data_IF_624888182872
#
_entry.id   IF_624888182872
#
_cell.length_a   1.000
_cell.length_b   1.000
_cell.length_c   1.000
_cell.angle_alpha   90.00
_cell.angle_beta   90.00
_cell.angle_gamma   90.00
#
_symmetry.space_group_name_H-M   'P 1'
#
loop_
_entity.id
_entity.type
_entity.pdbx_description
1 polymer ?
#
# COMPACT_ATOMS: atom_id res chain seq x y z
N UNK A 1 20.16 13.14 5.49
CA UNK A 1 20.25 11.36 4.75
C UNK A 1 19.19 11.76 3.81
N UNK A 2 19.55 11.75 2.22
CA UNK A 2 19.04 11.52 1.26
C UNK A 2 17.66 10.82 1.27
N UNK A 3 17.17 10.66 1.09
CA UNK A 3 15.57 9.81 1.47
C UNK A 3 16.07 8.78 -0.36
N UNK A 4 15.57 7.82 0.38
CA UNK A 4 16.11 6.49 -1.00
C UNK A 4 14.66 6.46 -1.88
N UNK A 5 13.82 7.35 -1.85
CA UNK A 5 12.55 7.45 -2.81
C UNK A 5 13.38 8.06 -3.55
N UNK A 6 14.10 9.55 -3.21
CA UNK A 6 14.87 10.42 -3.92
C UNK A 6 15.94 10.68 -5.12
N UNK A 7 16.44 9.03 -4.59
CA UNK A 7 17.54 8.80 -5.05
C UNK A 7 17.59 7.75 -6.39
N UNK A 8 16.03 6.83 -6.33
CA UNK A 8 15.36 6.39 -7.72
C UNK A 8 14.98 7.05 -8.54
N UNK A 9 13.83 8.35 -7.75
CA UNK A 9 13.99 9.49 -8.89
C UNK A 9 15.02 9.60 -9.67
N UNK A 10 16.02 10.44 -9.16
CA UNK A 10 16.87 10.94 -9.63
C UNK A 10 17.73 9.81 -10.85
N UNK A 11 17.61 8.80 -10.30
CA UNK A 11 18.32 7.69 -11.53
C UNK A 11 17.14 7.30 -12.76
N UNK A 12 16.17 7.08 -12.39
CA UNK A 12 15.10 7.28 -13.54
C UNK A 12 15.09 8.61 -14.27
N UNK A 13 15.64 9.62 -13.47
CA UNK A 13 15.52 11.20 -14.54
C UNK A 13 16.69 10.73 -15.08
N UNK A 14 18.18 10.35 -14.74
CA UNK A 14 19.17 10.36 -15.26
C UNK A 14 19.82 9.22 -16.34
N UNK A 15 18.43 8.15 -16.34
CA UNK A 15 19.18 7.21 -16.89
C UNK A 15 17.18 6.88 -18.22
N UNK A 16 16.80 8.27 -17.98
CA UNK A 16 15.71 8.40 -19.05
C UNK A 16 14.39 7.06 -18.76
N UNK A 17 14.51 6.95 -17.63
CA UNK A 17 13.28 5.29 -17.36
C UNK A 17 11.60 6.42 -17.91
N UNK A 18 10.88 5.45 -18.31
CA UNK A 18 9.63 6.36 -18.98
C UNK A 18 8.63 6.44 -17.80
N UNK A 19 8.98 5.27 -17.01
CA UNK A 19 7.51 4.96 -16.25
C UNK A 19 7.69 4.19 -15.06
N UNK A 20 7.72 5.00 -13.58
CA UNK A 20 8.04 4.40 -12.25
C UNK A 20 7.14 4.25 -11.68
N UNK A 21 6.27 3.09 -10.84
CA UNK A 21 5.28 2.68 -10.18
C UNK A 21 5.83 2.97 -8.36
N UNK A 22 5.45 3.25 -7.83
CA UNK A 22 5.55 3.16 -6.62
C UNK A 22 4.61 2.70 -5.31
N UNK A 23 4.82 1.38 -4.66
CA UNK A 23 4.38 0.50 -4.10
C UNK A 23 3.67 2.07 -2.50
N UNK A 24 3.52 2.56 -2.52
CA UNK A 24 3.07 3.10 -1.30
C UNK A 24 1.80 2.22 -0.42
N UNK A 25 1.18 2.58 0.59
CA UNK A 25 0.41 2.17 1.47
C UNK A 25 -0.94 2.40 2.02
N UNK A 26 -1.96 2.33 2.26
CA UNK A 26 -3.16 2.76 2.50
C UNK A 26 -2.86 3.60 3.81
N UNK A 27 -1.91 3.31 4.93
CA UNK A 27 -2.00 4.01 5.60
C UNK A 27 -1.16 5.54 5.60
N UNK A 28 -1.23 5.90 4.40
CA UNK A 28 -0.45 7.17 3.98
C UNK A 28 -1.89 8.40 4.23
N UNK A 29 -2.94 7.85 4.77
CA UNK A 29 -3.98 8.85 4.49
C UNK A 29 -5.29 8.36 6.53
N UNK A 30 -4.37 7.40 7.20
CA UNK A 30 -4.99 6.93 8.20
C UNK A 30 -4.23 7.38 9.32
N UNK A 31 -4.99 8.33 10.32
CA UNK A 31 -4.79 9.07 11.53
C UNK A 31 -4.59 8.59 12.52
N UNK A 32 -4.47 6.84 12.37
CA UNK A 32 -4.05 6.30 14.01
C UNK A 32 -5.35 6.11 14.89
N UNK A 33 -7.00 6.86 14.51
CA UNK A 33 -7.96 6.79 15.32
C UNK A 33 -8.99 5.84 14.60
N UNK A 34 -9.48 7.34 13.62
CA UNK A 34 -10.55 6.69 12.65
C UNK A 34 -10.28 5.59 11.63
N UNK A 35 -11.33 4.69 11.36
CA UNK A 35 -10.91 3.54 10.66
C UNK A 35 -11.25 4.47 8.96
N UNK A 36 -10.64 3.49 8.28
CA UNK A 36 -10.75 4.42 6.99
C UNK A 36 -11.92 3.01 6.46
N UNK A 37 -13.29 3.38 6.08
CA UNK A 37 -14.48 2.71 5.66
C UNK A 37 -14.89 3.48 4.39
N UNK A 38 -14.43 2.47 3.04
CA UNK A 38 -15.44 2.84 1.94
C UNK A 38 -14.65 4.68 1.44
N UNK A 39 -13.04 4.68 1.78
CA UNK A 39 -12.56 5.96 1.38
C UNK A 39 -12.10 5.97 -0.20
N UNK A 40 -11.48 6.90 -0.98
CA UNK A 40 -11.36 6.78 -2.31
C UNK A 40 -10.03 8.01 -1.84
N UNK A 41 -9.48 7.70 -3.49
CA UNK A 41 -8.21 8.47 -3.40
C UNK A 41 -7.74 10.20 -3.35
N UNK A 42 -9.50 10.69 -3.19
CA UNK A 42 -9.30 12.24 -2.75
C UNK A 42 -8.96 12.60 -1.32
N UNK A 43 -8.95 11.18 -0.63
CA UNK A 43 -9.04 11.48 1.10
C UNK A 43 -7.13 12.20 1.03
N UNK A 44 -7.21 13.47 1.96
CA UNK A 44 -5.58 14.18 1.75
C UNK A 44 -4.62 13.60 2.54
N UNK A 45 -3.40 13.99 2.32
CA UNK A 45 -2.34 13.19 3.08
C UNK A 45 -2.72 14.06 4.96
N UNK A 46 -2.45 13.21 5.66
CA UNK A 46 -2.45 13.72 7.05
C UNK A 46 -1.01 15.03 7.07
N UNK A 47 -1.58 15.71 8.53
CA UNK A 47 -0.70 16.67 8.27
C UNK A 47 -0.01 16.37 9.98
N UNK A 48 -0.43 15.29 10.69
CA UNK A 48 0.61 14.61 11.49
C UNK A 48 -0.05 13.00 11.07
N UNK A 49 1.04 12.52 11.33
CA UNK A 49 0.90 10.52 11.18
C UNK A 49 1.26 9.90 12.52
N UNK A 50 0.53 9.12 12.47
CA UNK A 50 0.36 7.75 13.52
C UNK A 50 1.81 7.85 13.98
N UNK A 51 2.60 7.25 13.31
CA UNK A 51 4.09 6.89 13.49
C UNK A 51 4.88 7.39 12.23
N UNK A 52 6.32 6.86 12.24
CA UNK A 52 7.07 7.11 11.10
C UNK A 52 7.37 6.35 10.18
N UNK A 53 6.74 5.38 9.99
CA UNK A 53 6.48 4.72 8.87
C UNK A 53 5.20 4.99 8.03
N UNK A 54 3.81 5.45 8.43
CA UNK A 54 3.24 6.37 7.52
C UNK A 54 3.56 7.53 7.15
N UNK A 55 4.13 8.43 8.18
CA UNK A 55 5.17 9.66 7.53
C UNK A 55 6.10 9.04 6.29
N UNK A 56 6.79 8.18 6.27
CA UNK A 56 7.84 8.14 5.97
C UNK A 56 7.11 7.58 4.51
N UNK A 57 5.81 6.79 4.03
CA UNK A 57 5.30 6.48 3.03
C UNK A 57 4.55 7.80 2.49
N UNK A 58 4.22 8.40 2.97
CA UNK A 58 3.44 9.70 2.83
C UNK A 58 4.25 10.77 1.92
N UNK A 59 5.75 10.70 2.55
CA UNK A 59 6.20 11.48 2.02
C UNK A 59 6.99 11.45 0.60
N UNK A 60 7.50 9.92 0.61
CA UNK A 60 8.30 9.44 -0.91
C UNK A 60 6.63 9.33 -1.64
N UNK A 61 5.31 8.92 -1.05
CA UNK A 61 4.41 8.76 -2.72
C UNK A 61 4.53 10.47 -2.68
N UNK A 62 4.32 11.86 -1.88
CA UNK A 62 4.44 13.18 -2.27
C UNK A 62 5.73 13.15 -3.35
N UNK A 63 6.81 12.90 -3.33
CA UNK A 63 8.19 13.04 -4.17
C UNK A 63 8.05 12.13 -5.31
N UNK A 64 7.36 10.81 -5.35
CA UNK A 64 6.64 10.30 -6.68
C UNK A 64 5.71 11.46 -7.53
N UNK A 65 4.62 12.02 -6.99
CA UNK A 65 3.29 12.50 -7.72
C UNK A 65 4.30 13.67 -7.95
N UNK A 66 5.51 14.33 -7.24
CA UNK A 66 5.88 15.45 -7.93
C UNK A 66 6.95 15.51 -8.87
N UNK A 67 7.29 14.26 -9.14
CA UNK A 67 8.43 13.57 -10.05
C UNK A 67 7.20 13.50 -11.20
N UNK A 68 5.90 13.37 -11.59
CA UNK A 68 5.64 13.21 -12.87
C UNK A 68 5.96 14.14 -13.52
N UNK A 69 5.81 13.82 -15.17
CA UNK A 69 6.26 14.60 -16.10
C UNK A 69 7.50 15.63 -16.05
N UNK A 70 8.20 15.14 -15.27
CA UNK A 70 9.85 15.70 -15.43
C UNK A 70 10.50 14.99 -16.51
N UNK A 71 10.59 15.24 -17.54
CA UNK A 71 11.69 14.83 -18.36
C UNK A 71 11.37 13.48 -18.95
N UNK A 72 9.58 14.12 -19.22
CA UNK A 72 8.77 12.20 -19.86
C UNK A 72 8.39 11.30 -18.83
N UNK A 73 9.28 11.59 -17.36
CA UNK A 73 8.99 10.64 -16.67
C UNK A 73 7.22 10.37 -15.37
N UNK A 74 6.80 9.11 -16.26
CA UNK A 74 5.37 9.26 -16.17
C UNK A 74 5.36 8.35 -14.35
N UNK A 75 4.66 8.64 -13.51
CA UNK A 75 4.83 8.05 -12.37
C UNK A 75 3.48 7.87 -11.98
N UNK A 76 3.08 6.61 -11.14
CA UNK A 76 1.88 6.05 -10.89
C UNK A 76 2.14 5.12 -9.31
N UNK A 77 0.97 5.50 -8.45
CA UNK A 77 0.95 4.96 -6.66
C UNK A 77 0.36 3.89 -6.72
N UNK A 78 0.70 2.67 -5.96
CA UNK A 78 -0.41 2.21 -5.73
C UNK A 78 -0.53 1.93 -3.92
N UNK A 79 -1.75 2.12 -3.67
CA UNK A 79 -1.95 2.41 -2.17
C UNK A 79 -2.52 0.33 -1.72
N UNK A 80 -1.31 -0.53 -1.39
CA UNK A 80 -2.06 -1.96 -1.08
C UNK A 80 -2.52 -1.61 0.54
N UNK A 81 -3.83 -2.29 1.12
CA UNK A 81 -4.20 -2.33 2.16
C UNK A 81 -3.02 -3.42 2.96
N UNK A 82 -3.05 -3.84 3.85
CA UNK A 82 -2.26 -5.47 4.43
C UNK A 82 -2.60 -6.33 3.72
N UNK A 83 -1.04 -7.06 3.53
CA UNK A 83 -1.10 -7.75 2.09
C UNK A 83 -0.76 -9.16 2.65
N UNK A 84 -1.00 -10.11 1.95
CA UNK A 84 -0.48 -11.71 2.37
C UNK A 84 -0.70 -12.60 1.57
N UNK A 85 0.22 -13.90 1.91
CA UNK A 85 0.31 -14.45 0.70
C UNK A 85 1.58 -15.22 0.80
N UNK A 86 1.81 -15.89 -0.44
CA UNK A 86 3.09 -16.34 -0.45
C UNK A 86 4.25 -15.49 -0.48
N UNK A 87 5.23 -15.74 0.50
CA UNK A 87 6.44 -15.24 0.58
C UNK A 87 6.35 -13.96 2.25
N UNK A 88 5.01 -13.80 2.23
CA UNK A 88 4.58 -13.16 3.78
C UNK A 88 5.53 -13.64 4.78
N UNK A 89 5.54 -12.91 5.65
CA UNK A 89 6.74 -13.22 7.00
C UNK A 89 6.16 -13.07 8.23
N UNK A 90 5.16 -12.21 7.98
CA UNK A 90 3.95 -11.86 9.56
C UNK A 90 3.22 -12.69 9.90
N UNK A 91 2.06 -12.91 9.10
CA UNK A 91 1.24 -14.19 8.95
C UNK A 91 2.18 -15.56 9.43
N UNK A 92 3.39 -16.08 9.15
CA UNK A 92 4.02 -17.54 9.64
C UNK A 92 4.85 -17.05 11.13
N UNK A 93 5.15 -15.52 11.38
CA UNK A 93 5.81 -15.22 12.82
C UNK A 93 4.81 -15.12 13.56
N UNK A 94 3.03 -14.60 13.62
CA UNK A 94 2.22 -14.66 14.33
C UNK A 94 1.77 -15.98 15.05
N UNK A 95 2.08 -16.79 13.22
CA UNK A 95 1.24 -18.72 13.58
C UNK A 95 2.23 -19.02 14.98
N UNK A 96 3.71 -19.14 14.52
CA UNK A 96 4.43 -19.87 15.25
C UNK A 96 4.68 -19.25 16.90
N UNK A 97 3.84 -18.19 17.16
CA UNK A 97 3.55 -17.51 18.36
C UNK A 97 1.85 -18.37 18.66
N UNK A 98 1.19 -18.91 17.98
CA UNK A 98 -0.21 -18.58 18.07
C UNK A 98 -1.15 -19.63 19.32
N UNK A 99 -0.37 -20.15 20.33
CA UNK A 99 -1.00 -20.27 21.60
C UNK A 99 -0.96 -19.53 22.55
N UNK A 100 -0.20 -17.92 22.34
CA UNK A 100 -0.91 -16.87 23.21
C UNK A 100 -1.20 -15.77 22.36
N UNK A 101 -2.79 -15.98 21.76
CA UNK A 101 -3.42 -14.92 20.85
C UNK A 101 -3.77 -14.04 21.95
N UNK A 102 -3.39 -12.71 22.12
CA UNK A 102 -3.76 -11.57 22.91
C UNK A 102 -4.21 -10.65 21.94
N UNK A 103 -5.50 -10.56 22.14
CA UNK A 103 -6.39 -9.24 21.53
C UNK A 103 -5.87 -7.96 22.09
N UNK A 104 -4.68 -7.15 20.90
CA UNK A 104 -4.53 -6.02 21.70
C UNK A 104 -5.62 -5.02 21.21
N UNK A 105 -6.21 -4.02 22.21
CA UNK A 105 -7.41 -3.10 21.89
C UNK A 105 -8.06 -3.66 22.65
N UNK A 106 -9.44 -3.34 21.76
CA UNK A 106 -11.50 -3.82 22.07
C UNK A 106 -11.12 -4.74 20.97
N UNK A 107 -10.66 -5.54 20.06
CA UNK A 107 -11.27 -6.43 19.77
C UNK A 107 -11.51 -6.32 17.74
N UNK A 108 -12.20 -4.57 17.68
CA UNK A 108 -12.72 -4.42 16.75
C UNK A 108 -12.21 -3.41 15.72
N UNK A 109 -10.62 -4.22 15.26
CA UNK A 109 -10.38 -3.22 14.19
C UNK A 109 -10.22 -4.21 13.05
N UNK A 110 -10.81 -3.88 12.16
CA UNK A 110 -11.51 -3.73 10.87
C UNK A 110 -10.15 -3.42 9.71
N UNK A 111 -9.99 -4.26 8.67
CA UNK A 111 -8.97 -3.84 7.90
C UNK A 111 -9.80 -4.66 6.74
N UNK A 112 -8.78 -4.55 5.44
CA UNK A 112 -9.16 -5.15 4.09
C UNK A 112 -7.58 -5.92 3.84
N UNK A 113 -7.66 -7.03 4.30
CA UNK A 113 -6.25 -8.01 3.62
C UNK A 113 -6.19 -8.29 1.91
N UNK A 114 -5.63 -7.77 1.31
CA UNK A 114 -5.30 -8.12 0.09
C UNK A 114 -4.35 -9.37 -0.15
N UNK A 115 -4.46 -10.41 -0.92
CA UNK A 115 -3.70 -11.21 -1.15
C UNK A 115 -2.29 -10.39 -2.66
N UNK A 116 -1.58 -11.11 -2.15
CA UNK A 116 -0.27 -10.39 -2.92
C UNK A 116 -0.03 -10.31 -4.30
N UNK A 117 -0.67 -11.40 -5.30
CA UNK A 117 -1.39 -11.84 -6.67
C UNK A 117 -2.14 -10.27 -7.41
N UNK A 118 -3.10 -10.16 -6.03
CA UNK A 118 -3.55 -8.58 -6.67
C UNK A 118 -3.31 -7.36 -6.51
N UNK A 119 -2.61 -7.29 -5.31
CA UNK A 119 -1.14 -6.01 -5.48
C UNK A 119 -0.75 -6.05 -6.97
N UNK A 120 0.20 -7.51 -7.25
CA UNK A 120 0.65 -7.60 -8.22
C UNK A 120 0.09 -7.27 -9.71
N UNK A 121 -1.21 -7.53 -10.02
CA UNK A 121 -2.05 -7.14 -10.64
C UNK A 121 -2.11 -5.47 -10.71
N UNK A 122 -2.38 -5.14 -9.67
CA UNK A 122 -2.29 -3.64 -9.61
C UNK A 122 -1.05 -2.49 -10.18
N UNK A 123 -0.14 -3.44 -10.04
CA UNK A 123 0.65 -2.88 -10.54
C UNK A 123 1.15 -3.03 -11.83
N UNK A 124 0.74 -4.18 -12.59
CA UNK A 124 0.63 -4.69 -14.04
C UNK A 124 -0.70 -3.73 -14.29
N UNK A 125 -1.87 -3.35 -14.40
CA UNK A 125 -2.70 -2.34 -14.42
C UNK A 125 -2.22 -1.37 -14.60
N UNK A 126 -1.54 -0.43 -13.34
CA UNK A 126 -0.87 0.92 -13.19
C UNK A 126 0.29 1.14 -14.57
N UNK A 127 1.04 -0.16 -14.80
CA UNK A 127 1.70 -0.21 -15.78
C UNK A 127 1.38 0.08 -17.42
N UNK A 128 0.63 -0.60 -17.54
CA UNK A 128 -0.60 -1.14 -18.77
C UNK A 128 -1.31 0.58 -19.14
N UNK A 129 -1.55 1.22 -18.17
CA UNK A 129 -2.46 2.30 -18.50
C UNK A 129 -1.88 3.68 -19.07
N UNK A 130 0.00 3.35 -17.92
CA UNK A 130 0.62 4.07 -18.39
C UNK A 130 1.38 4.33 -19.49
N UNK A 131 1.14 3.38 -20.01
CA UNK A 131 1.98 3.07 -21.89
C UNK A 131 0.48 3.24 -22.81
N UNK A 132 -0.01 4.14 -22.30
CA UNK A 132 -0.84 4.53 -23.24
C UNK A 132 -1.22 6.38 -23.20
N UNK A 133 -1.29 6.97 -24.05
CA UNK A 133 -1.19 8.69 -23.88
C UNK A 133 -2.45 9.29 -23.16
N UNK A 134 -3.58 8.37 -23.31
CA UNK A 134 -4.84 8.50 -22.41
C UNK A 134 -5.32 7.88 -21.59
N UNK A 135 -4.33 6.86 -21.65
CA UNK A 135 -4.24 6.35 -19.50
C UNK A 135 -3.38 6.82 -19.01
N UNK A 136 -2.60 7.47 -19.25
CA UNK A 136 -1.36 8.34 -18.70
C UNK A 136 -1.76 9.55 -18.46
N UNK A 137 -2.87 10.55 -18.91
CA UNK A 137 -3.91 11.37 -18.54
C UNK A 137 -4.79 10.92 -17.45
N UNK A 138 -4.69 10.07 -17.44
CA UNK A 138 -5.99 9.03 -16.70
C UNK A 138 -5.33 9.06 -15.07
N UNK A 139 -4.01 8.44 -15.07
CA UNK A 139 -3.08 7.38 -14.15
C UNK A 139 -2.20 8.27 -13.54
N UNK A 140 -0.97 9.06 -14.20
CA UNK A 140 -0.08 9.62 -14.18
C UNK A 140 -0.08 11.22 -12.60
N UNK A 141 0.70 10.55 -12.31
CA UNK A 141 0.84 11.34 -10.86
C UNK A 141 -0.03 11.21 -9.60
N UNK A 142 -1.05 9.85 -10.33
CA UNK A 142 -2.09 9.99 -8.81
C UNK A 142 -1.88 8.49 -8.00
N UNK A 143 -2.46 7.98 -7.71
CA UNK A 143 -2.47 7.09 -6.54
C UNK A 143 -3.72 6.41 -6.76
N UNK A 144 -3.85 5.26 -6.08
CA UNK A 144 -4.61 4.23 -6.25
C UNK A 144 -4.78 3.27 -5.10
N UNK A 145 -6.32 3.31 -4.31
CA UNK A 145 -6.25 1.97 -3.41
C UNK A 145 -6.56 0.79 -4.37
N UNK A 146 -5.40 -0.67 -3.87
CA UNK A 146 -5.73 -1.78 -4.13
C UNK A 146 -6.11 -2.27 -2.86
N UNK A 147 -7.15 -2.64 -3.30
CA UNK A 147 -8.01 -3.78 -2.05
C UNK A 147 -8.44 -5.18 -2.54
N UNK A 148 -9.15 -6.13 -1.72
CA UNK A 148 -10.07 -7.26 -2.29
C UNK A 148 -11.83 -6.59 -2.04
N UNK A 149 -11.81 -5.80 -1.86
CA UNK A 149 -12.78 -4.79 -0.97
C UNK A 149 -14.02 -5.79 -0.13
N UNK A 150 -13.36 -6.42 0.65
CA UNK A 150 -13.70 -7.48 1.61
C UNK A 150 -13.11 -7.42 3.22
N UNK A 151 -13.33 -6.15 3.84
CA UNK A 151 -13.18 -5.50 5.07
C UNK A 151 -13.28 -6.88 5.96
N UNK A 152 -12.42 -6.97 6.64
CA UNK A 152 -13.01 -8.28 7.77
C UNK A 152 -12.11 -7.85 9.32
N UNK A 153 -13.10 -8.27 10.47
CA UNK A 153 -11.86 -7.92 11.28
C UNK A 153 -10.91 -9.00 11.74
N UNK A 154 -9.74 -8.17 11.82
CA UNK A 154 -8.42 -8.47 11.94
C UNK A 154 -8.21 -10.14 13.04
N UNK A 155 -9.22 -10.24 14.08
CA UNK A 155 -9.02 -11.31 15.08
C UNK A 155 -9.52 -12.13 13.80
N UNK A 156 -10.73 -11.92 13.63
CA UNK A 156 -11.35 -13.30 12.30
C UNK A 156 -10.53 -13.75 11.45
N UNK A 157 -9.76 -12.66 10.76
CA UNK A 157 -8.79 -13.06 9.94
C UNK A 157 -7.84 -14.25 10.36
N UNK A 158 -7.05 -13.64 11.51
CA UNK A 158 -6.35 -14.41 11.67
C UNK A 158 -6.70 -16.10 12.81
N UNK A 159 -8.05 -16.40 13.08
CA UNK A 159 -8.74 -17.09 13.62
C UNK A 159 -8.81 -18.46 12.39
N UNK A 160 -9.27 -17.46 11.08
CA UNK A 160 -9.31 -18.55 10.00
C UNK A 160 -8.24 -19.12 9.79
N UNK A 161 -6.92 -18.70 9.35
CA UNK A 161 -5.55 -18.55 9.10
C UNK A 161 -4.90 -19.72 9.96
N UNK A 162 -5.29 -20.18 11.06
CA UNK A 162 -4.81 -20.66 12.01
C UNK A 162 -5.86 -22.21 11.82
N UNK A 163 -7.24 -22.07 11.73
CA UNK A 163 -8.17 -22.98 11.77
C UNK A 163 -7.74 -24.04 10.36
N UNK A 164 -7.49 -22.99 9.40
CA UNK A 164 -6.75 -23.71 8.12
C UNK A 164 -5.33 -24.36 7.62
N UNK A 165 -4.90 -23.56 8.79
CA UNK A 165 -3.51 -24.65 9.51
C UNK A 165 -3.27 -25.29 10.16
N UNK A 166 -5.07 -26.08 10.85
CA UNK A 166 -5.11 -27.20 11.42
C UNK A 166 -4.44 -26.59 12.94
N UNK A 167 -4.73 -24.97 13.70
CA UNK A 167 -4.65 -25.20 14.95
C UNK A 167 -5.72 -25.13 15.48
N UNK A 168 -6.28 -25.60 16.44
CA UNK A 168 -7.92 -25.44 17.23
C UNK A 168 -7.74 -24.93 18.34
#
# INVERSE_FOLDING_TARGET
MKSRTKNVIDACLTCKVKRLIYTSSSIVVFDGVNGLFNVDESKPFLDKFPDAYAQSKAEAEKLVTKANGRYELLTCSIRPSTIFGPGDIIIPFLLSHGRTMFIIGNGKNFDDFIYVENVVHGHICAEKTLLTKDGAKISGGKAYFITNMEPMNMWDFMYMLLEELGYK
#
